data_IF_306699161125
#
_entry.id   IF_306699161125
#
_cell.length_a   1.000
_cell.length_b   1.000
_cell.length_c   1.000
_cell.angle_alpha   90.00
_cell.angle_beta   90.00
_cell.angle_gamma   90.00
#
_symmetry.space_group_name_H-M   'P 1'
#
loop_
_entity.id
_entity.type
_entity.pdbx_description
1 polymer ?
#
# COMPACT_ATOMS: atom_id res chain seq x y z
N UNK A 1 -4.40 -7.09 4.21
CA UNK A 1 -4.91 -8.13 4.50
C UNK A 1 -3.86 -9.23 4.47
N UNK A 2 -2.79 -9.00 3.44
CA UNK A 2 -1.41 -10.09 3.86
C UNK A 2 -0.66 -10.04 5.32
N UNK A 3 -0.73 -8.95 5.55
CA UNK A 3 -0.52 -8.49 7.16
C UNK A 3 -1.25 -9.38 8.33
N UNK A 4 -2.37 -9.31 8.08
CA UNK A 4 -3.44 -9.97 9.02
C UNK A 4 -3.36 -11.40 9.10
N UNK A 5 -2.97 -11.91 7.61
CA UNK A 5 -3.06 -13.15 7.56
C UNK A 5 -1.91 -13.61 8.13
N UNK A 6 -0.80 -13.04 7.72
CA UNK A 6 0.30 -13.85 8.45
C UNK A 6 -0.06 -12.88 9.98
N UNK A 7 -0.37 -12.58 10.59
CA UNK A 7 -0.31 -12.42 11.83
C UNK A 7 -1.32 -12.94 12.49
N UNK A 8 -2.16 -13.30 12.16
CA UNK A 8 -3.44 -14.44 12.56
C UNK A 8 -3.33 -16.04 12.68
N UNK A 9 -2.66 -16.19 11.05
CA UNK A 9 -2.91 -17.53 10.50
C UNK A 9 -0.78 -18.20 10.16
N UNK A 10 -0.19 -17.84 11.09
CA UNK A 10 1.13 -17.69 10.85
C UNK A 10 1.52 -19.12 10.38
N UNK A 11 0.82 -20.39 10.45
CA UNK A 11 1.03 -21.99 10.06
C UNK A 11 0.79 -21.82 8.94
N UNK A 12 -0.16 -20.87 7.55
CA UNK A 12 -0.66 -21.12 6.47
C UNK A 12 0.30 -20.27 5.40
N UNK A 13 1.26 -18.85 6.03
CA UNK A 13 2.14 -18.09 5.49
C UNK A 13 3.40 -18.45 5.05
N UNK A 14 3.71 -19.32 4.57
CA UNK A 14 5.83 -19.10 4.14
C UNK A 14 6.43 -18.48 4.35
N UNK A 15 6.06 -17.13 3.84
CA UNK A 15 6.99 -15.84 3.63
C UNK A 15 5.73 -14.69 3.43
N UNK A 16 5.96 -13.64 3.47
CA UNK A 16 5.39 -12.37 3.72
C UNK A 16 6.31 -11.11 3.03
N UNK A 17 5.53 -11.22 1.45
CA UNK A 17 6.12 -9.65 0.82
C UNK A 17 5.34 -8.75 1.07
N UNK A 18 5.96 -7.31 1.44
CA UNK A 18 5.24 -6.32 2.10
C UNK A 18 5.70 -4.89 0.89
N UNK A 19 4.92 -4.44 -0.35
CA UNK A 19 5.07 -3.49 -1.12
C UNK A 19 4.63 -2.12 -1.02
N UNK A 20 5.49 -1.50 -0.68
CA UNK A 20 5.09 0.71 -0.24
C UNK A 20 3.93 0.13 0.73
N UNK A 21 3.75 -0.97 1.47
CA UNK A 21 2.26 -0.80 2.39
C UNK A 21 3.50 -1.24 3.73
N UNK A 22 3.14 -0.55 5.02
CA UNK A 22 3.58 -0.98 6.30
C UNK A 22 2.62 -1.91 7.21
N UNK A 23 3.30 -2.28 8.22
CA UNK A 23 2.69 -2.97 8.94
C UNK A 23 1.30 -1.95 9.62
N UNK A 24 0.11 -2.14 9.69
CA UNK A 24 -0.94 -1.72 9.81
C UNK A 24 -0.58 -0.64 11.46
N UNK A 25 -0.22 -1.01 12.53
CA UNK A 25 0.30 -0.88 13.92
C UNK A 25 1.25 0.29 13.61
N UNK A 26 2.17 0.16 12.83
CA UNK A 26 3.08 1.42 12.46
C UNK A 26 2.84 2.28 11.93
N UNK A 27 1.78 2.05 10.64
CA UNK A 27 0.73 3.16 9.77
C UNK A 27 0.02 4.11 11.26
N UNK A 28 -0.47 3.28 12.15
CA UNK A 28 -1.31 4.07 13.15
C UNK A 28 -0.72 4.88 13.69
N UNK A 29 0.82 4.78 13.94
CA UNK A 29 1.98 5.17 15.08
C UNK A 29 2.35 6.46 14.28
N UNK A 30 2.63 6.29 12.88
CA UNK A 30 2.53 7.41 11.84
C UNK A 30 2.18 8.85 11.96
N UNK A 31 0.68 8.10 11.40
CA UNK A 31 -0.46 9.16 11.93
C UNK A 31 -0.35 10.30 12.96
N UNK A 32 0.43 9.86 14.08
CA UNK A 32 0.23 11.11 14.87
C UNK A 32 1.49 11.47 15.34
N UNK A 33 2.57 10.83 14.90
CA UNK A 33 4.36 11.11 14.89
C UNK A 33 5.04 11.80 13.58
N UNK A 34 3.92 11.53 12.77
CA UNK A 34 4.40 12.60 11.34
C UNK A 34 3.72 12.76 10.32
N UNK A 35 4.04 13.33 8.87
CA UNK A 35 3.32 13.72 8.45
C UNK A 35 2.57 12.64 7.56
N UNK A 36 2.32 11.83 8.08
CA UNK A 36 1.50 10.87 7.68
C UNK A 36 0.20 10.97 7.24
N UNK A 37 -0.28 11.73 8.02
CA UNK A 37 -1.31 11.73 8.03
C UNK A 37 -2.15 13.17 6.95
N UNK A 38 -1.14 14.37 6.46
CA UNK A 38 -1.32 14.70 5.60
C UNK A 38 -1.40 14.35 4.30
N UNK A 39 -0.11 12.96 4.33
CA UNK A 39 0.10 12.23 3.24
C UNK A 39 -1.38 11.30 3.08
N UNK A 40 -2.33 11.14 3.39
CA UNK A 40 -3.71 10.39 3.52
C UNK A 40 -4.92 11.03 3.82
N UNK A 41 -4.85 12.49 3.78
CA UNK A 41 -6.09 13.00 4.00
C UNK A 41 -6.82 12.62 2.89
N UNK A 42 -6.74 12.09 1.89
CA UNK A 42 -7.48 11.19 0.48
C UNK A 42 -8.33 10.23 1.21
N UNK A 43 -7.74 9.46 2.02
CA UNK A 43 -8.63 8.00 2.83
C UNK A 43 -10.00 8.83 3.70
N UNK A 44 -9.98 10.14 4.29
CA UNK A 44 -11.30 11.00 5.02
C UNK A 44 -12.18 11.20 3.97
N UNK A 45 -11.28 11.27 2.62
CA UNK A 45 -12.95 12.07 1.58
C UNK A 45 -13.61 10.71 1.38
N UNK A 46 -12.50 9.60 1.20
CA UNK A 46 -13.21 8.10 0.33
C UNK A 46 -13.95 7.27 1.50
N UNK A 47 -14.00 8.21 2.35
CA UNK A 47 -15.57 7.60 3.35
C UNK A 47 -17.32 8.04 3.32
N UNK A 48 -16.32 8.78 2.38
CA UNK A 48 -18.08 9.53 1.48
C UNK A 48 -18.47 8.51 0.76
N UNK A 49 -20.02 8.63 1.05
CA UNK A 49 -20.26 7.87 -0.17
C UNK A 49 -20.91 8.75 -1.52
N UNK A 50 -20.79 8.14 -1.99
CA UNK A 50 -20.67 7.96 -3.98
C UNK A 50 -20.28 9.45 -4.12
N UNK A 51 -19.39 10.33 -3.49
CA UNK A 51 -19.12 11.82 -3.92
C UNK A 51 -17.95 11.58 -4.55
N UNK A 52 -16.99 10.41 -3.24
CA UNK A 52 -15.74 10.17 -4.06
C UNK A 52 -15.26 9.78 -5.91
N UNK A 53 -16.59 9.17 -5.80
CA UNK A 53 -16.75 8.38 -7.43
C UNK A 53 -16.86 9.44 -8.15
N UNK A 54 -17.94 10.35 -8.28
CA UNK A 54 -18.25 11.25 -9.27
C UNK A 54 -17.40 12.06 -9.16
N UNK A 55 -16.74 12.73 -8.23
CA UNK A 55 -15.14 13.55 -8.58
C UNK A 55 -14.31 12.97 -9.26
N UNK A 56 -13.94 11.91 -8.56
CA UNK A 56 -12.58 10.94 -8.94
C UNK A 56 -12.59 10.78 -10.46
N UNK A 57 -14.34 10.39 -11.33
CA UNK A 57 -14.43 10.26 -12.94
C UNK A 57 -14.79 10.86 -13.47
N UNK A 58 -14.79 12.94 -12.88
CA UNK A 58 -15.60 13.83 -13.64
C UNK A 58 -14.66 13.40 -14.67
N UNK A 59 -15.17 14.62 -15.73
CA UNK A 59 -14.21 15.01 -17.25
C UNK A 59 -14.00 13.73 -17.69
N UNK A 60 -14.28 12.91 -17.85
CA UNK A 60 -13.60 11.53 -18.12
C UNK A 60 -12.30 11.05 -17.41
N UNK A 61 -12.50 11.45 -16.34
CA UNK A 61 -11.31 10.92 -15.44
C UNK A 61 -10.24 11.52 -15.40
N UNK A 62 -10.71 13.08 -15.69
CA UNK A 62 -9.23 13.90 -15.11
C UNK A 62 -8.90 13.89 -13.89
N UNK A 63 -9.19 14.38 -12.87
CA UNK A 63 -8.75 14.37 -11.89
C UNK A 63 -8.03 12.94 -11.32
N UNK A 64 -8.58 11.63 -11.76
CA UNK A 64 -8.03 10.33 -11.51
C UNK A 64 -6.23 10.35 -12.14
N UNK A 65 -6.29 10.77 -13.63
CA UNK A 65 -5.24 10.90 -14.37
C UNK A 65 -4.39 12.16 -13.50
N UNK A 66 -4.91 12.87 -12.78
CA UNK A 66 -3.68 14.06 -12.26
C UNK A 66 -2.99 13.49 -11.13
N UNK A 67 -3.71 12.42 -10.55
CA UNK A 67 -3.98 12.12 -8.96
C UNK A 67 -2.79 10.94 -9.57
N UNK A 68 -2.80 10.15 -10.17
CA UNK A 68 -1.98 8.97 -10.62
C UNK A 68 -0.77 9.71 -11.30
N UNK A 69 -0.51 10.75 -12.32
CA UNK A 69 0.73 11.45 -12.55
C UNK A 69 1.29 11.72 -11.55
N UNK A 70 0.64 12.42 -10.00
CA UNK A 70 1.36 13.04 -9.48
C UNK A 70 2.13 12.28 -8.04
N UNK A 71 1.54 10.97 -8.42
CA UNK A 71 2.29 10.32 -7.95
C UNK A 71 3.33 8.96 -8.69
N UNK A 72 3.13 9.69 -9.71
CA UNK A 72 4.65 9.00 -10.60
C UNK A 72 4.66 8.06 -11.37
N UNK A 73 3.37 7.80 -11.49
CA UNK A 73 2.64 6.63 -12.42
C UNK A 73 2.81 7.26 -14.02
N UNK A 74 3.45 6.32 -15.11
CA UNK A 74 3.72 6.83 -16.16
C UNK A 74 2.10 6.83 -17.01
N UNK A 75 2.39 7.66 -18.37
CA UNK A 75 1.17 7.84 -18.85
C UNK A 75 0.34 7.02 -19.36
N UNK A 76 1.30 5.80 -19.77
CA UNK A 76 0.67 4.56 -20.39
C UNK A 76 -0.10 3.51 -19.51
N UNK A 77 0.22 4.12 -18.62
CA UNK A 77 0.09 2.88 -17.26
C UNK A 77 -1.11 4.21 -16.34
N UNK A 78 -1.07 5.34 -16.33
CA UNK A 78 -2.03 5.76 -16.08
C UNK A 78 -3.42 5.82 -16.98
N UNK A 79 -3.50 5.84 -18.41
CA UNK A 79 -4.20 5.26 -19.32
C UNK A 79 -4.76 3.97 -19.06
N UNK A 80 -4.25 2.82 -18.16
CA UNK A 80 -5.08 1.81 -18.21
C UNK A 80 -5.70 1.63 -17.09
N UNK A 81 -5.07 2.42 -16.13
CA UNK A 81 -5.82 2.64 -14.87
C UNK A 81 -7.13 3.22 -14.73
N UNK A 82 -7.17 4.52 -15.41
CA UNK A 82 -8.42 4.96 -15.94
C UNK A 82 -9.52 4.84 -16.26
N UNK A 83 -8.65 3.46 -17.86
CA UNK A 83 -10.06 2.69 -18.21
C UNK A 83 -10.52 1.87 -17.47
N UNK A 84 -9.73 1.16 -16.80
CA UNK A 84 -10.39 0.07 -15.77
C UNK A 84 -10.77 1.05 -14.41
N UNK A 85 -10.62 1.59 -13.96
CA UNK A 85 -11.43 2.36 -12.92
C UNK A 85 -12.70 3.20 -13.30
N UNK A 86 -13.36 3.60 -15.14
CA UNK A 86 -14.74 3.56 -15.57
C UNK A 86 -15.26 2.55 -15.90
N UNK A 87 -15.28 1.54 -15.65
CA UNK A 87 -15.68 0.06 -15.44
C UNK A 87 -16.60 -0.08 -14.44
N UNK A 88 -18.00 -0.30 -14.84
CA UNK A 88 -19.30 0.20 -13.66
C UNK A 88 -18.96 -1.08 -12.80
N UNK A 89 -18.62 -0.69 -11.41
CA UNK A 89 -18.63 -0.58 -10.25
C UNK A 89 -16.64 -0.84 -9.73
N UNK A 90 -16.26 -0.68 -10.42
CA UNK A 90 -14.92 -0.82 -10.39
C UNK A 90 -14.41 0.13 -9.36
N UNK A 91 -14.31 1.61 -9.59
CA UNK A 91 -13.98 2.39 -8.45
C UNK A 91 -14.68 2.18 -7.23
N UNK A 92 -16.20 2.17 -7.18
CA UNK A 92 -16.59 1.64 -6.00
C UNK A 92 -15.83 0.53 -5.33
N UNK A 93 -15.63 -0.49 -6.11
CA UNK A 93 -14.94 -1.35 -5.09
C UNK A 93 -13.56 -1.64 -4.70
N UNK A 94 -12.84 -0.67 -5.48
CA UNK A 94 -11.71 0.09 -5.21
C UNK A 94 -11.75 1.20 -3.53
N UNK A 95 -12.22 1.58 -3.92
CA UNK A 95 -12.80 2.93 -2.53
C UNK A 95 -13.30 2.14 -1.52
N UNK A 96 -13.67 0.66 -1.51
CA UNK A 96 -14.58 0.16 -0.62
C UNK A 96 -13.37 -0.31 0.89
N UNK A 97 -12.00 -0.83 -0.26
CA UNK A 97 -11.20 -1.26 1.01
C UNK A 97 -10.61 0.15 1.71
N UNK A 98 -10.83 1.21 1.14
CA UNK A 98 -10.32 2.90 2.60
C UNK A 98 -11.77 2.48 3.41
N UNK A 99 -13.16 2.18 2.52
CA UNK A 99 -13.90 2.08 3.44
C UNK A 99 -14.15 1.18 4.65
N UNK A 100 -13.65 0.26 4.77
CA UNK A 100 -13.30 -0.85 5.25
C UNK A 100 -12.58 -0.87 6.53
N UNK A 101 -11.12 0.29 6.17
CA UNK A 101 -10.10 0.76 7.30
C UNK A 101 -10.92 0.96 8.60
N UNK A 102 -11.89 1.47 9.14
CA UNK A 102 -12.35 1.86 10.26
C UNK A 102 -12.98 0.81 10.89
N UNK A 103 -13.53 -0.29 10.23
CA UNK A 103 -13.83 -1.73 10.83
C UNK A 103 -12.58 -2.69 11.13
N UNK A 104 -11.66 -2.60 10.34
CA UNK A 104 -10.68 -3.22 10.67
C UNK A 104 -9.63 -2.75 12.03
N UNK A 105 -10.12 -1.94 12.60
CA UNK A 105 -9.59 -1.46 13.78
C UNK A 105 -10.43 -2.00 15.03
N UNK A 106 -11.15 -3.03 14.72
CA UNK A 106 -12.10 -4.11 15.67
C UNK A 106 -11.22 -5.31 16.13
N UNK A 107 -10.51 -5.45 15.06
CA UNK A 107 -9.70 -6.83 14.61
C UNK A 107 -8.20 -6.35 14.70
N UNK A 108 -7.49 -5.75 15.11
CA UNK A 108 -5.97 -5.13 15.11
C UNK A 108 -5.21 -6.30 14.87
N UNK A 109 -4.01 -5.81 13.48
CA UNK A 109 -3.04 -6.95 13.16
C UNK A 109 -1.89 -6.81 14.36
N UNK A 110 -1.90 -7.66 14.73
CA UNK A 110 -0.83 -8.02 15.89
C UNK A 110 0.49 -8.23 15.28
N UNK A 111 1.82 -8.37 16.15
CA UNK A 111 3.42 -8.71 15.38
C UNK A 111 3.16 -9.96 14.76
N UNK A 112 4.04 -9.92 13.57
CA UNK A 112 4.57 -10.83 12.95
C UNK A 112 5.46 -11.84 13.71
N UNK A 113 5.20 -13.44 13.81
CA UNK A 113 5.73 -14.31 14.47
C UNK A 113 6.04 -15.55 13.60
N UNK A 114 7.03 -15.83 13.60
CA UNK A 114 7.54 -17.21 12.47
C UNK A 114 7.64 -16.78 10.88
N UNK A 115 7.02 -15.82 10.88
CA UNK A 115 6.77 -15.76 8.89
C UNK A 115 8.01 -14.33 8.81
N UNK A 116 8.78 -14.99 7.47
CA UNK A 116 9.53 -14.58 7.07
C UNK A 116 9.35 -13.27 6.67
N UNK A 117 9.72 -12.12 6.53
CA UNK A 117 9.28 -10.98 5.76
C UNK A 117 9.99 -9.91 5.36
N UNK A 118 9.93 -9.78 3.80
CA UNK A 118 10.66 -8.92 2.89
C UNK A 118 9.29 -7.65 3.29
N UNK A 119 9.79 -6.59 3.74
CA UNK A 119 9.25 -5.08 2.90
C UNK A 119 9.88 -4.15 2.08
N UNK A 120 9.40 -3.97 0.99
CA UNK A 120 9.73 -3.22 -0.30
C UNK A 120 9.44 -1.77 -0.01
N UNK A 121 10.20 -0.69 0.40
CA UNK A 121 9.93 0.85 0.02
C UNK A 121 10.24 1.27 -0.97
N UNK A 122 10.10 2.61 -1.32
CA UNK A 122 10.81 3.46 -2.66
C UNK A 122 10.88 5.08 -1.96
N UNK A 123 12.02 5.61 -2.11
CA UNK A 123 12.20 6.85 -1.64
C UNK A 123 11.49 8.38 -2.18
N UNK A 124 11.00 8.11 -3.23
CA UNK A 124 9.61 9.00 -4.04
C UNK A 124 8.30 8.40 -3.69
N UNK A 125 8.27 7.59 -2.44
CA UNK A 125 6.41 7.56 -2.44
C UNK A 125 6.08 8.67 -2.09
N UNK A 126 5.26 9.42 -2.75
CA UNK A 126 4.26 10.25 -2.14
C UNK A 126 3.06 10.20 -1.27
N UNK A 127 2.83 8.50 -1.18
CA UNK A 127 1.66 8.20 -0.45
C UNK A 127 2.13 7.71 1.04
N UNK A 128 3.37 6.80 1.11
CA UNK A 128 3.66 6.11 2.43
C UNK A 128 5.08 6.67 2.93
N UNK A 129 5.59 7.89 4.13
CA UNK A 129 6.77 8.17 4.66
C UNK A 129 7.61 7.24 4.93
N UNK A 130 8.70 7.36 5.12
CA UNK A 130 9.73 6.59 5.55
C UNK A 130 9.94 6.11 7.11
N UNK A 131 8.97 7.24 8.32
CA UNK A 131 8.94 6.81 9.39
C UNK A 131 7.87 5.49 9.78
N UNK A 132 6.68 5.34 9.00
CA UNK A 132 5.56 4.06 9.02
C UNK A 132 6.74 2.63 8.49
N UNK A 133 7.28 3.06 7.58
CA UNK A 133 8.06 2.51 7.11
C UNK A 133 8.97 1.67 8.08
N UNK A 134 10.21 2.69 8.68
CA UNK A 134 10.84 2.19 9.90
C UNK A 134 10.69 1.64 10.86
N UNK A 135 9.22 2.15 11.13
CA UNK A 135 8.86 1.52 12.29
C UNK A 135 8.21 -0.06 12.48
N UNK A 136 8.18 -0.19 10.93
CA UNK A 136 7.27 -1.90 10.65
C UNK A 136 7.94 -2.92 11.52
N UNK A 137 9.67 -2.72 11.27
CA UNK A 137 10.37 -3.38 12.23
C UNK A 137 10.04 -4.33 13.98
N UNK A 138 9.71 -3.28 14.37
CA UNK A 138 8.89 -3.15 15.42
C UNK A 138 7.74 -4.41 15.80
N UNK A 139 7.54 -4.52 14.72
CA UNK A 139 6.00 -5.69 14.43
C UNK A 139 6.58 -6.70 14.26
N UNK A 140 7.59 -7.40 13.60
CA UNK A 140 8.03 -8.56 12.90
C UNK A 140 8.88 -9.21 14.17
N UNK A 141 8.67 -10.11 14.76
CA UNK A 141 9.63 -11.01 15.56
C UNK A 141 10.18 -12.30 14.64
N UNK A 142 10.39 -12.12 13.49
CA UNK A 142 11.03 -13.49 12.88
C UNK A 142 12.28 -12.40 11.80
N UNK A 143 12.94 -12.98 11.06
CA UNK A 143 13.53 -12.96 9.84
C UNK A 143 13.16 -11.38 9.55
N UNK A 144 13.13 -10.13 9.36
CA UNK A 144 12.77 -8.95 8.55
C UNK A 144 13.48 -8.13 7.66
N UNK A 145 13.32 -7.97 6.43
CA UNK A 145 14.29 -7.34 5.56
C UNK A 145 13.32 -6.08 4.82
N UNK A 146 13.90 -4.90 5.11
CA UNK A 146 13.62 -4.06 4.44
C UNK A 146 14.51 -3.27 3.04
N UNK A 147 13.96 -3.48 1.67
CA UNK A 147 14.55 -2.72 0.39
C UNK A 147 13.85 -1.20 0.67
N UNK A 148 14.96 -1.12 0.40
CA UNK A 148 14.77 0.51 0.18
C UNK A 148 14.85 0.95 -1.37
N UNK A 149 14.64 1.12 -2.12
CA UNK A 149 14.24 1.31 -3.87
C UNK A 149 14.38 3.00 -4.22
N UNK A 150 15.78 3.03 -4.06
CA UNK A 150 16.39 4.91 -4.17
C UNK A 150 15.35 5.66 -5.83
N UNK A 151 14.78 6.93 -5.53
CA UNK A 151 14.38 7.53 -6.99
C UNK A 151 13.19 6.66 -7.67
N UNK A 152 12.57 5.44 -6.64
CA UNK A 152 11.70 4.65 -7.34
C UNK A 152 10.18 5.79 -6.37
N UNK A 153 9.05 5.85 -7.40
CA UNK A 153 8.01 5.95 -6.80
C UNK A 153 6.84 5.56 -6.13
N UNK A 154 5.80 4.98 -5.58
CA UNK A 154 4.74 4.63 -4.80
C UNK A 154 4.77 3.32 -5.80
N UNK A 155 4.78 3.16 -7.38
CA UNK A 155 4.18 2.41 -8.57
C UNK A 155 5.17 1.39 -8.48
N UNK A 156 6.00 0.90 -7.77
CA UNK A 156 7.04 0.00 -7.77
C UNK A 156 6.81 -0.99 -8.38
N UNK A 157 5.68 -2.36 -8.57
CA UNK A 157 5.62 -3.04 -9.47
C UNK A 157 5.56 -2.39 -11.05
N UNK A 158 5.46 -1.07 -11.45
CA UNK A 158 5.23 -0.67 -12.81
C UNK A 158 6.60 -0.20 -13.15
N UNK A 159 7.32 0.44 -11.98
CA UNK A 159 8.65 1.31 -12.25
C UNK A 159 10.42 0.37 -12.17
N UNK A 160 10.02 -0.78 -11.24
CA UNK A 160 11.25 -1.51 -11.04
C UNK A 160 10.60 -3.15 -10.61
N UNK A 161 9.36 -3.27 -11.39
CA UNK A 161 9.15 -4.70 -12.01
C UNK A 161 10.42 -5.91 -12.12
N UNK A 162 11.64 -5.98 -12.77
CA UNK A 162 12.65 -6.68 -12.86
C UNK A 162 13.38 -6.49 -11.09
N UNK A 163 13.65 -5.86 -10.87
CA UNK A 163 14.17 -5.95 -9.62
C UNK A 163 12.93 -5.89 -8.15
N UNK A 164 11.95 -5.91 -8.04
CA UNK A 164 10.64 -6.70 -7.48
C UNK A 164 10.83 -8.16 -7.55
N UNK A 165 10.69 -8.50 -8.90
CA UNK A 165 10.40 -9.75 -9.01
C UNK A 165 12.27 -10.08 -8.84
N UNK A 166 13.15 -9.52 -8.86
CA UNK A 166 14.71 -10.44 -8.34
C UNK A 166 14.57 -10.32 -6.49
N UNK A 167 13.44 -9.58 -5.99
CA UNK A 167 13.50 -9.54 -4.58
C UNK A 167 13.00 -10.45 -3.81
N UNK A 168 11.91 -10.86 -4.40
CA UNK A 168 10.63 -11.84 -3.88
C UNK A 168 10.77 -13.01 -4.28
N UNK A 169 11.76 -13.25 -5.63
CA UNK A 169 12.05 -14.58 -5.57
C UNK A 169 13.44 -15.09 -5.16
N UNK A 170 14.28 -14.15 -4.50
CA UNK A 170 15.36 -14.18 -3.58
C UNK A 170 14.74 -14.42 -2.40
N UNK A 171 13.75 -13.94 -1.70
CA UNK A 171 12.78 -13.89 -0.33
C UNK A 171 12.27 -15.34 -0.49
N UNK A 172 11.30 -15.55 -1.01
CA UNK A 172 10.92 -17.21 -1.16
C UNK A 172 11.45 -18.40 -1.35
N UNK A 173 13.17 -18.34 -1.49
CA UNK A 173 13.95 -18.93 -1.84
C UNK A 173 14.59 -19.26 -0.03
N UNK A 174 15.00 -18.77 0.21
CA UNK A 174 15.64 -18.12 1.36
C UNK A 174 14.55 -19.18 3.00
N UNK A 175 13.25 -18.80 2.41
CA UNK A 175 12.44 -19.06 3.76
C UNK A 175 11.64 -20.17 3.55
#
# INVERSE_FOLDING_TARGET
MAWGLAAWHPDRVRTLTAVSVPHPAAMTKAFVSSDQLLRSYYMGLFQLPFLPERLILSGHGRPLRALLRRGGLPDDAVDRYVQRMREPGALTAALAWYRALPWSARDPVGSIRGVPTLHVWSTDDAFLGRVATEATEQFCHSSYQLEVLDGVSHWVPELASDRLAELVTAHVRTA
#
